data_IF_322375788989
#
_entry.id   IF_322375788989
#
_cell.length_a   1.000
_cell.length_b   1.000
_cell.length_c   1.000
_cell.angle_alpha   90.00
_cell.angle_beta   90.00
_cell.angle_gamma   90.00
#
_symmetry.space_group_name_H-M   'P 1'
#
loop_
_entity.id
_entity.type
_entity.pdbx_description
1 polymer ?
#
# COMPACT_ATOMS: atom_id res chain seq x y z
N UNK A 1 -2.94 13.27 0.78
CA UNK A 1 -1.15 13.35 0.17
C UNK A 1 -1.10 12.80 -1.33
N UNK A 2 0.04 12.80 -1.86
CA UNK A 2 0.03 12.38 -3.20
C UNK A 2 0.28 11.31 -3.58
N UNK A 3 0.24 10.40 -4.86
CA UNK A 3 0.19 9.31 -5.32
C UNK A 3 1.67 9.45 -5.29
N UNK A 4 2.54 10.33 -5.57
CA UNK A 4 4.50 10.34 -5.49
C UNK A 4 4.70 10.09 -4.04
N UNK A 5 4.23 10.72 -3.32
CA UNK A 5 4.32 10.75 -1.34
C UNK A 5 3.98 9.22 -1.46
N UNK A 6 2.95 8.46 -1.42
CA UNK A 6 2.12 7.49 -1.30
C UNK A 6 3.36 6.40 -1.87
N UNK A 7 3.95 6.49 -3.10
CA UNK A 7 4.65 5.68 -3.39
C UNK A 7 5.65 5.77 -2.86
N UNK A 8 6.45 6.59 -2.58
CA UNK A 8 7.65 6.48 -1.65
C UNK A 8 7.81 6.15 -0.03
N UNK A 9 6.65 5.90 0.77
CA UNK A 9 6.29 5.42 1.80
C UNK A 9 5.73 3.98 1.29
N UNK A 10 5.26 3.68 0.26
CA UNK A 10 5.34 2.40 0.25
C UNK A 10 6.74 1.27 -0.19
N UNK A 11 7.54 2.19 -0.85
CA UNK A 11 8.54 1.57 -1.15
C UNK A 11 9.77 1.01 0.12
N UNK A 12 9.54 2.45 0.80
CA UNK A 12 10.60 2.14 2.28
C UNK A 12 9.98 1.01 3.39
N UNK A 13 8.34 1.39 3.38
CA UNK A 13 7.81 -0.10 4.03
C UNK A 13 8.27 -1.14 3.44
N UNK A 14 8.02 -1.57 2.07
CA UNK A 14 8.46 -3.03 1.01
C UNK A 14 9.83 -3.12 1.54
N UNK A 15 10.97 -2.20 1.43
CA UNK A 15 12.18 -2.64 1.72
C UNK A 15 12.61 -2.98 2.81
N UNK A 16 11.86 -2.30 4.09
CA UNK A 16 11.97 -3.38 5.36
C UNK A 16 11.34 -4.56 5.66
N UNK A 17 10.04 -5.04 5.14
CA UNK A 17 9.26 -6.12 5.31
C UNK A 17 9.56 -7.16 3.97
N UNK A 18 10.07 -7.13 3.07
CA UNK A 18 10.87 -8.04 2.25
C UNK A 18 12.27 -8.48 1.92
N UNK A 19 12.82 -9.36 1.76
CA UNK A 19 13.88 -10.41 1.87
C UNK A 19 14.71 -9.68 0.62
N UNK A 20 14.37 -9.02 -0.32
CA UNK A 20 14.72 -7.96 -1.23
C UNK A 20 14.90 -6.16 -0.57
N UNK A 21 15.31 -6.50 -0.18
CA UNK A 21 15.18 -4.67 0.27
C UNK A 21 16.13 -3.84 -0.54
N UNK A 22 16.94 -4.10 -1.48
CA UNK A 22 17.59 -3.04 -2.39
C UNK A 22 16.80 -3.17 -3.72
N UNK A 23 15.59 -4.03 -3.60
CA UNK A 23 14.76 -3.91 -5.12
C UNK A 23 13.62 -2.55 -4.89
N UNK A 24 13.31 -2.27 -3.51
CA UNK A 24 12.34 -1.50 -3.58
C UNK A 24 12.22 0.12 -3.60
N UNK A 25 12.87 0.74 -4.81
CA UNK A 25 12.48 2.14 -5.05
C UNK A 25 11.00 2.60 -5.34
N UNK A 26 10.58 3.86 -5.23
CA UNK A 26 9.47 4.89 -5.97
C UNK A 26 9.04 4.28 -7.77
N UNK A 27 10.77 4.27 -8.05
CA UNK A 27 11.00 3.81 -9.58
C UNK A 27 10.11 3.31 -10.26
N UNK A 28 10.81 1.71 -9.25
CA UNK A 28 10.44 0.51 -9.19
C UNK A 28 8.75 -0.07 -8.98
N UNK A 29 7.86 0.92 -8.53
CA UNK A 29 6.84 0.98 -8.09
C UNK A 29 5.80 1.67 -9.06
N UNK A 30 6.43 2.79 -9.70
CA UNK A 30 5.84 2.73 -11.31
C UNK A 30 4.74 2.31 -12.00
N UNK A 31 5.35 1.36 -12.13
CA UNK A 31 3.87 0.40 -13.09
C UNK A 31 2.49 -0.35 -12.46
N UNK A 32 2.81 -0.23 -11.01
CA UNK A 32 1.39 -0.33 -10.00
C UNK A 32 0.45 0.36 -10.43
N UNK A 33 -0.56 -0.23 -10.41
CA UNK A 33 -1.85 0.26 -10.79
C UNK A 33 -2.14 0.73 -9.25
N UNK A 34 -2.51 2.35 -9.44
CA UNK A 34 -2.91 3.27 -8.53
C UNK A 34 -4.41 3.42 -8.12
N UNK A 35 -5.15 3.51 -7.40
CA UNK A 35 -6.49 4.04 -7.26
C UNK A 35 -7.03 4.42 -5.82
N UNK A 36 -7.95 5.05 -5.31
CA UNK A 36 -8.12 6.18 -4.23
C UNK A 36 -9.43 5.25 -3.61
N UNK A 37 -9.19 5.53 -2.15
CA UNK A 37 -10.59 5.10 -1.70
C UNK A 37 -10.80 5.94 -0.10
N UNK A 38 -11.39 6.66 -0.26
CA UNK A 38 -11.45 7.57 0.95
C UNK A 38 -9.79 8.49 1.19
N UNK A 39 -9.51 8.70 2.01
CA UNK A 39 -8.21 9.17 2.45
C UNK A 39 -6.72 8.47 1.96
N UNK A 40 -7.11 7.43 1.56
CA UNK A 40 -6.10 6.24 1.00
C UNK A 40 -5.86 6.27 -0.24
N UNK A 41 -4.37 6.06 -0.54
CA UNK A 41 -3.65 5.68 -1.91
C UNK A 41 -4.22 3.92 -2.07
N UNK A 42 -4.34 3.08 -2.98
CA UNK A 42 -4.68 2.05 -2.97
C UNK A 42 -3.54 1.43 -4.09
N UNK A 43 -2.46 0.43 -3.69
CA UNK A 43 -1.46 -0.07 -4.97
C UNK A 43 -2.03 -1.38 -5.02
N UNK A 44 -2.03 -1.64 -6.09
CA UNK A 44 -2.48 -3.20 -6.81
C UNK A 44 -1.26 -3.70 -7.41
N UNK A 45 -0.03 -4.75 -7.16
CA UNK A 45 1.11 -5.14 -7.79
C UNK A 45 0.67 -5.46 -9.28
N UNK A 46 1.50 -5.28 -10.43
CA UNK A 46 1.47 -6.28 -11.36
C UNK A 46 1.39 -7.40 -11.22
N UNK A 47 0.62 -8.06 -12.27
CA UNK A 47 0.29 -9.92 -12.43
C UNK A 47 0.17 -10.59 -11.18
N UNK A 48 -0.23 -9.95 -9.98
CA UNK A 48 -0.56 -10.61 -8.66
C UNK A 48 -1.12 -9.80 -7.91
N UNK A 49 -2.61 -10.06 -7.83
CA UNK A 49 -3.35 -9.05 -7.32
C UNK A 49 -3.96 -9.81 -5.62
N UNK A 50 -3.09 -10.81 -5.09
CA UNK A 50 -3.12 -11.42 -3.92
C UNK A 50 -2.80 -10.68 -2.51
N UNK A 51 -2.40 -9.46 -2.82
CA UNK A 51 -1.93 -8.44 -1.91
C UNK A 51 -2.24 -7.55 -2.35
N UNK A 52 -2.58 -6.39 -1.87
CA UNK A 52 -2.76 -5.05 -1.94
C UNK A 52 -2.40 -3.90 -0.60
N UNK A 53 -2.14 -2.65 -1.15
CA UNK A 53 -1.29 -1.64 0.06
C UNK A 53 -2.05 -0.60 -0.08
N UNK A 54 -2.80 -0.13 1.59
CA UNK A 54 -3.48 1.22 1.44
C UNK A 54 -2.29 1.78 1.94
N UNK A 55 -1.89 3.24 1.72
CA UNK A 55 -1.28 4.12 1.84
C UNK A 55 -1.63 5.28 2.19
N UNK A 56 -1.95 5.84 3.49
CA UNK A 56 -1.98 7.17 4.06
C UNK A 56 -1.28 7.45 5.15
N UNK A 57 -0.80 9.10 5.35
CA UNK A 57 -0.35 9.68 6.45
C UNK A 57 1.15 8.85 7.38
N UNK A 58 1.80 8.20 5.95
CA UNK A 58 2.89 7.46 6.36
C UNK A 58 2.88 6.30 6.86
N UNK A 59 1.51 5.53 6.92
CA UNK A 59 0.67 4.41 7.40
C UNK A 59 0.59 3.87 6.09
N UNK A 60 1.07 2.19 6.00
CA UNK A 60 0.97 1.47 5.48
C UNK A 60 0.27 -0.17 5.64
N UNK A 61 -1.31 -0.08 5.18
CA UNK A 61 -1.84 -1.11 5.69
C UNK A 61 -1.89 -2.31 4.52
N UNK A 62 -0.93 -3.80 4.20
CA UNK A 62 -1.31 -4.60 3.68
C UNK A 62 -2.75 -5.63 3.65
N UNK A 63 -3.30 -6.52 2.49
CA UNK A 63 -4.57 -7.02 3.10
C UNK A 63 -4.27 -7.82 1.58
N UNK A 64 -5.37 -9.13 1.25
CA UNK A 64 -5.65 -9.64 0.81
C UNK A 64 -7.01 -9.89 0.82
N UNK A 65 -7.07 -9.27 -0.88
CA UNK A 65 -8.69 -8.98 -1.23
C UNK A 65 -9.47 -9.90 -1.62
N UNK A 66 -8.91 -11.55 -1.16
CA UNK A 66 -10.04 -13.04 -1.33
C UNK A 66 -10.52 -12.90 0.49
N UNK A 67 -9.73 -12.14 1.54
CA UNK A 67 -9.93 -12.28 2.82
C UNK A 67 -10.77 -11.19 3.18
N UNK A 68 -10.22 -9.80 2.75
CA UNK A 68 -10.58 -8.77 3.10
C UNK A 68 -10.77 -7.78 2.06
N UNK A 69 -12.55 -7.53 2.55
CA UNK A 69 -13.02 -6.25 1.19
C UNK A 69 -12.04 -4.97 1.06
N UNK A 70 -12.03 -4.32 0.10
CA UNK A 70 -11.53 -2.81 0.34
C UNK A 70 -12.12 -2.05 0.89
N UNK A 71 -13.37 -2.43 1.46
CA UNK A 71 -14.15 -1.14 2.60
C UNK A 71 -13.73 -1.52 4.17
N UNK A 72 -13.78 -2.72 3.91
CA UNK A 72 -13.13 -3.49 5.41
C UNK A 72 -11.80 -3.27 6.35
N UNK A 73 -10.98 -3.08 4.92
CA UNK A 73 -9.44 -3.20 5.11
C UNK A 73 -9.18 -1.44 5.48
N UNK A 74 -10.22 -0.43 4.55
CA UNK A 74 -9.77 1.18 4.78
C UNK A 74 -10.18 1.47 6.38
N UNK A 75 -11.16 0.38 6.77
CA UNK A 75 -11.58 0.49 8.52
C UNK A 75 -10.77 0.21 8.79
N UNK A 76 -9.65 -0.85 9.20
CA UNK A 76 -8.91 -1.89 9.86
C UNK A 76 -8.11 -0.73 10.02
N UNK A 77 -7.51 -0.21 8.51
CA UNK A 77 -6.19 0.77 8.34
C UNK A 77 -6.62 2.15 9.57
N UNK A 78 -7.71 2.76 9.36
CA UNK A 78 -7.97 3.25 10.37
C UNK A 78 -7.76 3.60 11.50
N UNK A 79 -8.48 2.12 11.90
CA UNK A 79 -8.48 1.86 13.44
C UNK A 79 -6.71 1.35 14.00
N UNK A 80 -6.14 1.17 13.17
CA UNK A 80 -4.65 0.66 13.13
C UNK A 80 -4.09 2.15 13.26
N UNK A 81 -4.50 2.86 12.52
CA UNK A 81 -3.61 4.71 12.70
C UNK A 81 -3.57 5.22 13.82
N UNK A 82 -4.81 4.58 14.50
CA UNK A 82 -5.61 5.76 15.99
C UNK A 82 -4.81 5.29 17.09
N UNK A 83 -3.77 3.82 17.05
CA UNK A 83 -3.05 3.12 17.60
C UNK A 83 -1.43 3.73 18.44
#
# INVERSE_FOLDING_TARGET
MSVTEARTVLAAWLAQHSVSPDTWTPEALQGWHTSHAEEWTVFTPPGNVNRLFLVANGIVFSFAPSELSLASAVLAAREESRR
#
